data_IF_477751622717
#
_entry.id   IF_477751622717
#
_cell.length_a   1.000
_cell.length_b   1.000
_cell.length_c   1.000
_cell.angle_alpha   90.00
_cell.angle_beta   90.00
_cell.angle_gamma   90.00
#
_symmetry.space_group_name_H-M   'P 1'
#
loop_
_entity.id
_entity.type
_entity.pdbx_description
1 polymer ?
#
# COMPACT_ATOMS: atom_id res chain seq x y z
N UNK A 1 14.74 -17.65 -20.35
CA UNK A 1 12.73 -17.36 -20.99
C UNK A 1 12.62 -16.31 -19.80
N UNK A 2 12.73 -15.09 -19.98
CA UNK A 2 12.69 -13.84 -19.04
C UNK A 2 11.09 -14.09 -18.28
N UNK A 3 11.42 -13.83 -16.93
CA UNK A 3 10.68 -13.70 -16.04
C UNK A 3 10.61 -11.94 -15.98
N UNK A 4 9.19 -11.81 -16.19
CA UNK A 4 8.74 -10.24 -15.87
C UNK A 4 7.99 -9.71 -17.13
N UNK A 5 6.76 -9.82 -17.18
CA UNK A 5 5.75 -8.34 -18.02
C UNK A 5 4.97 -7.88 -17.04
N UNK A 6 4.76 -7.86 -16.14
CA UNK A 6 3.73 -7.47 -15.10
C UNK A 6 3.57 -6.25 -14.29
N UNK A 7 5.15 -6.03 -13.84
CA UNK A 7 5.37 -5.12 -13.20
C UNK A 7 7.31 -4.81 -13.10
N UNK A 8 6.47 -2.82 -13.70
CA UNK A 8 7.90 -2.46 -14.12
C UNK A 8 9.07 -2.03 -12.77
N UNK A 9 10.37 -2.35 -13.25
CA UNK A 9 11.48 -2.05 -12.57
C UNK A 9 12.01 -0.35 -12.82
N UNK A 10 11.71 0.44 -11.56
CA UNK A 10 11.49 1.75 -12.09
C UNK A 10 12.85 2.33 -11.36
N UNK A 11 13.93 1.21 -10.41
CA UNK A 11 15.16 1.34 -9.88
C UNK A 11 15.42 0.26 -9.71
N UNK A 12 17.06 0.06 -9.98
CA UNK A 12 18.00 -0.72 -9.46
C UNK A 12 19.63 -0.37 -9.25
N UNK A 13 19.72 -0.72 -8.33
CA UNK A 13 21.03 -0.38 -7.97
C UNK A 13 21.90 -1.50 -7.12
N UNK A 14 22.96 -1.74 -6.55
CA UNK A 14 23.84 -2.65 -5.80
C UNK A 14 22.88 -3.37 -4.61
N UNK A 15 21.71 -2.19 -3.77
CA UNK A 15 21.45 -2.07 -2.53
C UNK A 15 19.78 -2.56 -2.75
N UNK A 16 19.69 -1.94 -3.92
CA UNK A 16 17.98 -1.56 -3.92
C UNK A 16 16.92 -1.99 -4.71
N UNK A 17 16.20 -2.35 -5.19
CA UNK A 17 15.12 -2.40 -6.52
C UNK A 17 13.68 -1.65 -5.81
N UNK A 18 13.43 -1.18 -6.98
CA UNK A 18 12.08 -0.12 -6.43
C UNK A 18 11.38 -1.10 -7.79
N UNK A 19 10.19 -1.73 -7.57
CA UNK A 19 9.28 -1.82 -8.26
C UNK A 19 7.65 -1.37 -8.06
N UNK A 20 6.50 -1.20 -9.20
CA UNK A 20 5.63 -1.03 -9.29
C UNK A 20 5.07 -2.05 -9.54
N UNK A 21 4.32 -2.78 -8.13
CA UNK A 21 3.23 -3.61 -8.15
C UNK A 21 2.13 -3.18 -8.67
N UNK A 22 1.72 -4.28 -9.90
CA UNK A 22 -0.01 -4.50 -10.22
C UNK A 22 -0.78 -4.53 -9.27
N UNK A 23 -2.11 -3.87 -9.47
CA UNK A 23 -3.26 -4.30 -8.27
C UNK A 23 -3.25 -6.18 -8.76
N UNK A 24 -4.02 -6.94 -7.72
CA UNK A 24 -4.06 -8.08 -7.94
C UNK A 24 -3.54 -9.43 -7.73
N UNK A 25 -2.13 -8.63 -7.45
CA UNK A 25 -0.90 -9.37 -7.36
C UNK A 25 -0.64 -9.26 -5.86
N UNK A 26 -0.06 -10.68 -5.34
CA UNK A 26 0.04 -10.95 -3.71
C UNK A 26 2.15 -10.41 -3.65
N UNK A 27 1.77 -9.06 -2.74
CA UNK A 27 3.49 -8.71 -2.46
C UNK A 27 4.41 -10.13 -2.30
N UNK A 28 3.90 -10.99 -1.27
CA UNK A 28 4.35 -11.90 -0.59
C UNK A 28 3.43 -13.36 -0.82
N UNK A 29 4.20 -14.52 -0.87
CA UNK A 29 3.53 -15.98 -0.90
C UNK A 29 2.30 -15.69 0.51
N UNK A 30 1.04 -16.38 -0.28
CA UNK A 30 -0.45 -16.40 0.92
C UNK A 30 -0.28 -17.61 1.43
N UNK A 31 -1.17 -17.91 2.30
CA UNK A 31 -1.58 -18.91 3.29
C UNK A 31 -2.61 -19.91 2.19
N UNK A 32 -1.75 -21.28 1.31
CA UNK A 32 -2.91 -21.86 0.67
C UNK A 32 -1.60 -22.16 -0.57
N UNK A 33 -1.74 -23.54 -1.08
CA UNK A 33 -1.13 -23.95 -2.58
C UNK A 33 -1.70 -23.03 -3.90
N UNK A 34 -2.75 -22.71 -3.49
CA UNK A 34 -3.37 -21.88 -4.78
C UNK A 34 -2.84 -19.91 -4.87
N UNK A 35 -2.09 -19.99 -3.69
CA UNK A 35 -1.22 -18.66 -3.31
C UNK A 35 0.24 -18.41 -3.23
N UNK A 36 0.72 -19.26 -4.06
CA UNK A 36 2.11 -19.22 -3.82
C UNK A 36 2.62 -18.15 -4.81
N UNK A 37 2.26 -17.70 -6.19
CA UNK A 37 2.56 -17.22 -7.16
C UNK A 37 2.49 -14.84 -6.72
N UNK A 38 3.49 -14.78 -6.60
CA UNK A 38 3.42 -13.37 -5.61
C UNK A 38 4.39 -13.01 -6.36
N UNK A 39 4.65 -11.42 -6.23
CA UNK A 39 5.77 -10.62 -6.37
C UNK A 39 6.79 -10.93 -5.93
N UNK A 40 7.39 -11.22 -5.07
CA UNK A 40 8.81 -11.69 -4.38
C UNK A 40 9.41 -12.94 -5.19
N UNK A 41 8.06 -13.75 -5.24
CA UNK A 41 8.95 -15.53 -5.99
C UNK A 41 8.96 -15.19 -7.39
N UNK A 42 8.02 -14.31 -8.31
CA UNK A 42 8.92 -13.36 -9.52
C UNK A 42 10.43 -12.94 -9.20
N UNK A 43 10.61 -11.87 -8.86
CA UNK A 43 11.68 -11.40 -8.53
C UNK A 43 12.97 -12.31 -7.98
N UNK A 44 12.36 -13.10 -7.30
CA UNK A 44 13.79 -13.87 -6.89
C UNK A 44 14.08 -14.80 -8.15
N UNK A 45 13.94 -14.83 -8.51
CA UNK A 45 14.24 -15.38 -10.13
C UNK A 45 15.24 -15.20 -10.43
N UNK A 46 15.75 -13.63 -10.91
CA UNK A 46 16.63 -12.64 -11.45
C UNK A 46 17.46 -12.25 -10.26
N UNK A 47 16.91 -11.89 -8.84
CA UNK A 47 17.60 -11.33 -7.42
C UNK A 47 17.28 -12.72 -6.50
N UNK A 48 17.88 -13.86 -6.55
CA UNK A 48 18.11 -14.35 -5.51
C UNK A 48 17.88 -14.26 -4.41
N UNK A 49 18.65 -13.05 -3.91
CA UNK A 49 19.12 -12.82 -2.45
C UNK A 49 17.55 -11.44 -1.96
N UNK A 50 17.10 -11.50 -3.24
CA UNK A 50 15.67 -10.57 -2.86
C UNK A 50 15.26 -10.65 -1.67
N UNK A 51 15.18 -9.04 -0.75
CA UNK A 51 14.54 -9.22 0.58
C UNK A 51 13.32 -8.00 0.75
N UNK A 52 12.25 -8.38 1.57
CA UNK A 52 11.24 -7.78 1.63
C UNK A 52 11.10 -7.11 2.26
N UNK A 53 10.92 -6.09 2.45
CA UNK A 53 10.87 -4.74 3.41
C UNK A 53 9.42 -4.64 3.59
N UNK A 54 8.58 -4.00 3.01
CA UNK A 54 7.13 -3.66 3.31
C UNK A 54 6.35 -4.70 2.15
N UNK A 55 5.10 -4.69 2.56
CA UNK A 55 4.23 -4.82 1.49
C UNK A 55 2.96 -4.09 1.55
N UNK A 56 2.40 -4.16 0.17
CA UNK A 56 0.86 -3.89 -0.12
C UNK A 56 -0.08 -5.26 0.18
N UNK A 57 -1.18 -4.51 -0.16
CA UNK A 57 -1.92 -5.73 -0.48
C UNK A 57 -2.35 -6.25 -1.72
N UNK A 58 -3.03 -6.93 -1.87
CA UNK A 58 -3.36 -7.74 -2.93
C UNK A 58 -3.51 -7.09 -3.93
N UNK A 59 -5.02 -6.33 -3.74
CA UNK A 59 -5.49 -5.45 -4.83
C UNK A 59 -4.91 -3.97 -5.08
N UNK A 60 -4.01 -3.53 -3.69
CA UNK A 60 -3.53 -2.56 -4.12
C UNK A 60 -2.47 -2.16 -4.89
N UNK A 61 -2.37 -1.26 -5.82
CA UNK A 61 -1.23 -0.90 -6.88
C UNK A 61 -0.29 -0.23 -5.69
N UNK A 62 1.53 -0.39 -6.40
CA UNK A 62 1.81 1.00 -6.62
C UNK A 62 3.64 0.77 -6.49
N UNK A 63 4.25 1.51 -5.61
CA UNK A 63 5.51 1.54 -5.03
C UNK A 63 5.77 0.59 -3.90
N UNK A 64 6.74 -0.42 -4.20
CA UNK A 64 7.42 -0.70 -3.16
C UNK A 64 8.78 -1.29 -3.77
N UNK A 65 9.90 -1.25 -2.27
CA UNK A 65 10.96 -1.17 -2.19
C UNK A 65 11.47 -2.80 -2.40
N UNK A 66 12.29 -3.11 -2.24
CA UNK A 66 13.30 -4.09 -1.97
C UNK A 66 15.03 -4.20 -1.48
N UNK A 67 14.86 -4.47 -0.54
CA UNK A 67 16.79 -5.12 -0.28
C UNK A 67 17.32 -6.24 -0.88
N UNK A 68 18.50 -5.73 -2.01
CA UNK A 68 19.14 -6.75 -2.54
C UNK A 68 19.86 -7.85 -1.51
N UNK A 69 20.10 -7.14 -0.55
CA UNK A 69 21.12 -7.99 0.54
C UNK A 69 20.39 -7.96 1.87
N UNK A 70 21.50 -8.59 3.09
CA UNK A 70 20.76 -8.11 4.37
C UNK A 70 21.14 -6.78 5.13
N UNK A 71 22.33 -6.54 4.92
CA UNK A 71 22.54 -5.20 5.46
C UNK A 71 21.33 -4.05 4.94
N UNK A 72 21.48 -3.87 3.50
CA UNK A 72 20.50 -2.80 3.29
C UNK A 72 18.86 -3.31 4.17
N UNK A 73 18.86 -4.62 4.05
CA UNK A 73 17.34 -4.91 4.49
C UNK A 73 17.19 -4.30 5.88
N UNK A 74 18.03 -4.60 6.91
CA UNK A 74 18.59 -4.26 8.19
C UNK A 74 18.32 -2.73 8.16
N UNK A 75 18.96 -1.74 7.01
CA UNK A 75 18.89 -0.63 7.58
C UNK A 75 17.49 0.09 6.84
N UNK A 76 16.92 -0.39 6.07
CA UNK A 76 15.77 -0.08 5.77
C UNK A 76 14.48 -0.57 6.76
N UNK A 77 14.91 -1.38 7.55
CA UNK A 77 13.98 -1.79 8.52
C UNK A 77 13.58 -1.25 9.67
N UNK A 78 14.95 -0.49 10.07
CA UNK A 78 15.27 0.41 10.97
C UNK A 78 14.25 1.28 10.49
N UNK A 79 14.72 2.32 9.41
CA UNK A 79 13.93 3.51 8.70
C UNK A 79 12.50 3.36 9.18
N UNK A 80 12.03 2.12 8.59
CA UNK A 80 10.54 2.37 8.71
C UNK A 80 10.23 1.69 10.02
N UNK A 81 10.85 1.14 11.00
CA UNK A 81 10.23 0.71 12.56
C UNK A 81 10.38 2.63 13.08
N UNK A 82 11.44 3.35 12.49
CA UNK A 82 11.46 4.77 13.34
C UNK A 82 10.50 5.58 12.02
N UNK A 83 9.73 5.24 11.78
CA UNK A 83 8.87 6.08 10.82
C UNK A 83 9.16 7.31 10.21
N UNK A 84 10.47 7.36 9.40
CA UNK A 84 11.33 8.10 8.86
C UNK A 84 11.21 7.56 7.14
N UNK A 85 9.80 6.93 6.95
CA UNK A 85 9.89 6.76 5.58
C UNK A 85 8.54 7.19 5.22
N UNK A 86 8.61 7.97 4.50
CA UNK A 86 7.31 9.16 3.83
C UNK A 86 6.50 7.92 2.51
N UNK A 87 4.98 7.84 2.75
CA UNK A 87 4.69 7.14 2.20
C UNK A 87 3.31 7.96 1.58
N UNK A 88 3.18 7.96 0.31
CA UNK A 88 1.97 8.79 -0.12
C UNK A 88 1.20 7.70 -0.89
N UNK A 89 -0.14 7.97 -1.00
CA UNK A 89 -1.26 6.96 -2.02
C UNK A 89 -2.24 8.03 -2.23
N UNK A 90 -2.59 7.95 -3.43
CA UNK A 90 -3.88 8.19 -4.23
C UNK A 90 -4.61 7.05 -4.25
N UNK A 91 -6.11 8.01 -3.72
CA UNK A 91 -7.50 7.23 -3.60
C UNK A 91 -8.14 7.97 -4.54
N UNK A 92 -9.28 6.79 -4.76
CA UNK A 92 -10.64 7.40 -5.32
C UNK A 92 -11.33 6.62 -4.21
N UNK A 93 -11.98 8.08 -3.72
CA UNK A 93 -12.88 6.98 -2.80
C UNK A 93 -14.90 8.08 -2.71
N UNK A 94 -15.59 6.84 -2.61
CA UNK A 94 -16.90 7.06 -2.78
C UNK A 94 -17.87 8.53 -2.49
N UNK A 95 -18.75 9.30 -3.21
CA UNK A 95 -19.09 10.73 -2.67
C UNK A 95 -18.53 11.65 -2.45
N UNK A 96 -18.73 12.61 -2.01
CA UNK A 96 -17.76 13.65 -1.84
C UNK A 96 -17.50 14.16 -0.40
N UNK A 97 -16.56 14.11 -0.01
CA UNK A 97 -15.45 14.58 0.88
C UNK A 97 -15.76 15.83 1.30
N UNK A 98 -16.23 16.33 2.65
CA UNK A 98 -16.58 17.95 2.89
C UNK A 98 -15.60 18.84 3.27
N UNK A 99 -14.62 18.35 3.94
CA UNK A 99 -13.97 18.61 4.38
C UNK A 99 -12.11 18.51 3.73
N UNK A 100 -11.23 19.28 3.31
CA UNK A 100 -10.40 19.83 2.48
C UNK A 100 -9.32 18.64 3.12
N UNK A 101 -8.96 18.75 4.44
CA UNK A 101 -8.10 17.59 5.06
C UNK A 101 -8.62 17.55 6.16
N UNK A 102 -8.14 15.64 6.58
CA UNK A 102 -8.19 15.60 7.82
C UNK A 102 -7.02 14.70 8.41
N UNK A 103 -6.95 14.13 9.87
CA UNK A 103 -6.75 12.77 9.81
C UNK A 103 -7.31 12.09 11.03
N UNK A 104 -6.91 10.67 10.79
CA UNK A 104 -7.87 9.23 11.43
C UNK A 104 -7.02 8.80 12.50
N UNK A 105 -7.09 8.72 13.30
CA UNK A 105 -6.68 8.27 14.41
C UNK A 105 -7.85 6.78 15.20
N UNK A 106 -7.79 5.85 14.30
CA UNK A 106 -8.59 4.81 14.63
C UNK A 106 -7.62 3.90 14.77
N UNK A 107 -7.75 3.09 15.86
CA UNK A 107 -7.09 1.17 16.17
C UNK A 107 -8.14 0.49 15.90
N UNK A 108 -7.04 -0.15 14.98
CA UNK A 108 -6.83 -1.23 14.04
C UNK A 108 -6.82 -2.79 14.83
N UNK A 109 -7.54 -3.89 14.46
CA UNK A 109 -7.41 -5.33 14.32
C UNK A 109 -7.78 -6.08 13.25
N UNK A 110 -7.49 -7.91 13.40
CA UNK A 110 -8.36 -8.28 12.36
C UNK A 110 -9.24 -8.78 12.96
N UNK A 111 -10.43 -9.11 11.55
CA UNK A 111 -11.81 -9.36 12.16
C UNK A 111 -11.81 -10.98 11.88
N UNK A 112 -11.87 -12.01 12.79
CA UNK A 112 -11.75 -13.32 13.02
C UNK A 112 -12.91 -13.84 12.56
N UNK A 113 -13.92 -12.78 12.64
CA UNK A 113 -15.38 -13.20 12.23
C UNK A 113 -15.73 -12.87 10.76
N UNK A 114 -14.80 -11.91 10.32
CA UNK A 114 -14.84 -12.02 8.56
C UNK A 114 -13.78 -11.96 7.92
N UNK A 115 -12.84 -12.97 8.17
CA UNK A 115 -11.89 -13.00 7.30
C UNK A 115 -11.68 -12.42 5.50
N UNK A 116 -10.62 -11.95 5.01
CA UNK A 116 -9.64 -11.30 6.05
C UNK A 116 -9.69 -9.65 6.19
N UNK A 117 -10.97 -9.60 6.53
CA UNK A 117 -11.49 -7.91 6.87
C UNK A 117 -10.47 -7.63 7.95
N UNK A 118 -10.18 -6.67 8.36
CA UNK A 118 -9.76 -5.72 10.15
C UNK A 118 -10.67 -4.58 10.21
N UNK A 119 -10.91 -4.28 11.18
CA UNK A 119 -12.11 -3.51 12.41
C UNK A 119 -11.28 -2.40 12.95
N UNK A 120 -11.85 -1.18 13.24
CA UNK A 120 -11.88 -0.46 14.04
C UNK A 120 -11.96 -1.22 15.65
N UNK A 121 -11.20 -1.19 16.55
CA UNK A 121 -11.37 -1.58 17.82
C UNK A 121 -10.27 -0.75 18.49
N UNK A 122 -10.96 0.07 19.56
CA UNK A 122 -10.19 1.05 20.96
C UNK A 122 -10.15 0.46 21.75
N UNK A 123 -10.44 -0.87 22.56
CA UNK A 123 -9.60 -2.07 23.74
C UNK A 123 -8.33 -2.21 23.42
N UNK A 124 -8.43 -3.13 21.70
CA UNK A 124 -7.24 -4.06 21.67
C UNK A 124 -6.85 -3.85 20.39
N UNK A 125 -7.55 -2.98 19.83
CA UNK A 125 -6.64 -2.39 18.57
C UNK A 125 -5.32 -1.97 18.57
N UNK A 126 -4.65 -2.03 17.35
CA UNK A 126 -3.43 -1.59 17.36
C UNK A 126 -3.32 0.24 16.79
N UNK A 127 -2.70 0.71 17.59
CA UNK A 127 -2.12 2.17 17.48
C UNK A 127 -2.72 2.17 15.43
N UNK A 128 -3.35 3.22 14.87
CA UNK A 128 -3.04 3.63 13.29
C UNK A 128 -3.66 4.90 12.98
N UNK A 129 -2.96 5.35 12.50
CA UNK A 129 -3.12 7.03 11.81
C UNK A 129 -2.88 7.61 10.53
N UNK A 130 -4.00 8.04 9.92
CA UNK A 130 -3.54 8.41 8.56
C UNK A 130 -3.73 9.68 8.52
N UNK A 131 -2.98 10.36 7.64
CA UNK A 131 -3.64 11.96 7.35
C UNK A 131 -3.68 11.79 5.63
N UNK A 132 -5.18 12.64 5.84
CA UNK A 132 -5.42 12.77 4.38
C UNK A 132 -5.86 14.17 3.60
N UNK A 133 -5.90 14.43 2.46
CA UNK A 133 -5.87 15.81 1.66
C UNK A 133 -7.21 15.43 0.75
N UNK A 134 -8.24 16.27 0.27
CA UNK A 134 -8.70 15.96 -0.96
C UNK A 134 -7.93 17.16 -1.77
N UNK A 135 -7.68 16.19 -3.25
CA UNK A 135 -6.87 16.70 -4.44
C UNK A 135 -8.21 17.18 -5.11
N UNK A 136 -9.10 16.36 -5.82
CA UNK A 136 -10.21 16.77 -6.63
C UNK A 136 -11.62 16.19 -6.34
N UNK A 137 -12.92 16.86 -6.17
CA UNK A 137 -13.99 16.29 -6.41
C UNK A 137 -14.47 16.42 -7.47
N UNK A 138 -14.85 14.74 -7.98
CA UNK A 138 -15.64 13.90 -8.72
C UNK A 138 -17.18 13.73 -8.82
N UNK A 139 -18.05 13.98 -9.80
CA UNK A 139 -19.31 13.67 -9.57
C UNK A 139 -19.91 12.49 -8.98
N UNK A 140 -19.07 11.18 -9.10
CA UNK A 140 -19.72 10.16 -8.05
C UNK A 140 -18.65 9.95 -6.61
N UNK A 141 -17.23 10.19 -7.16
CA UNK A 141 -16.35 10.85 -6.41
C UNK A 141 -15.22 11.46 -5.59
N UNK A 142 -14.23 11.58 -4.80
CA UNK A 142 -13.19 12.25 -4.54
C UNK A 142 -11.85 11.86 -4.47
N UNK A 143 -10.82 12.48 -5.35
CA UNK A 143 -9.59 11.85 -4.78
C UNK A 143 -9.29 12.62 -3.99
N UNK A 144 -8.28 11.76 -3.53
CA UNK A 144 -7.55 11.81 -1.96
C UNK A 144 -6.27 11.70 -1.82
N UNK A 145 -5.49 12.21 -1.37
CA UNK A 145 -4.09 11.90 -1.05
C UNK A 145 -4.01 11.13 0.82
N UNK A 146 -3.38 10.62 0.64
CA UNK A 146 -3.99 9.40 1.92
C UNK A 146 -1.69 9.54 2.06
N UNK A 147 -1.52 10.06 3.45
CA UNK A 147 -0.37 9.57 4.08
C UNK A 147 -0.68 8.72 5.46
N UNK A 148 -0.41 7.34 5.13
CA UNK A 148 -0.37 6.56 6.67
C UNK A 148 0.66 6.70 7.22
N UNK A 149 0.86 6.89 8.86
CA UNK A 149 1.98 7.65 9.53
C UNK A 149 2.56 5.64 10.24
N UNK A 150 1.42 5.46 10.28
CA UNK A 150 1.55 4.05 10.64
C UNK A 150 1.39 2.97 9.38
N UNK A 151 1.00 1.68 9.60
CA UNK A 151 1.24 0.71 8.56
C UNK A 151 0.51 -0.99 8.61
N UNK A 152 -0.98 -0.44 9.47
CA UNK A 152 -1.58 -1.32 9.79
C UNK A 152 -2.37 -2.49 8.62
N UNK A 153 -2.51 -3.63 8.27
CA UNK A 153 -3.30 -4.33 7.25
C UNK A 153 -4.68 -3.85 6.78
N UNK A 154 -4.83 -3.56 5.87
CA UNK A 154 -6.03 -2.53 5.18
C UNK A 154 -6.23 -1.42 6.00
N UNK A 155 -5.31 -0.69 6.33
CA UNK A 155 -5.46 0.98 7.23
C UNK A 155 -6.32 1.98 6.87
N UNK A 156 -5.93 2.22 5.55
CA UNK A 156 -6.26 3.09 4.36
C UNK A 156 -8.00 2.72 4.04
N UNK A 157 -7.75 1.18 3.95
CA UNK A 157 -9.46 0.91 3.42
C UNK A 157 -10.47 1.37 4.77
N UNK A 158 -10.31 0.93 5.71
CA UNK A 158 -10.57 0.94 7.07
C UNK A 158 -10.96 2.21 7.47
N UNK A 159 -10.30 3.34 7.62
CA UNK A 159 -10.22 4.23 7.79
C UNK A 159 -10.76 5.22 7.24
N UNK A 160 -10.62 5.32 5.50
CA UNK A 160 -11.60 6.05 4.26
C UNK A 160 -12.80 5.38 4.27
N UNK A 161 -13.53 4.03 5.02
CA UNK A 161 -14.33 3.06 5.17
C UNK A 161 -15.60 3.93 6.88
N UNK A 162 -14.35 3.98 7.47
CA UNK A 162 -14.75 4.92 8.88
C UNK A 162 -15.38 6.38 8.86
N UNK A 163 -14.53 6.98 7.98
CA UNK A 163 -15.02 8.70 7.61
C UNK A 163 -16.45 8.68 6.61
N UNK A 164 -16.69 7.33 6.19
CA UNK A 164 -18.10 7.61 5.33
C UNK A 164 -17.89 7.10 4.21
N UNK A 165 -16.26 7.32 3.51
CA UNK A 165 -16.40 7.58 2.01
C UNK A 165 -15.20 6.19 1.43
N UNK A 166 -15.72 5.09 1.65
CA UNK A 166 -15.06 3.76 1.08
C UNK A 166 -14.59 4.11 -0.23
N UNK A 167 -13.10 3.29 -0.71
CA UNK A 167 -12.69 3.46 -1.54
C UNK A 167 -13.19 2.48 -2.62
N UNK A 168 -13.30 3.25 -4.10
CA UNK A 168 -13.85 2.57 -5.29
C UNK A 168 -13.47 1.22 -5.51
N UNK A 169 -14.03 0.32 -5.96
CA UNK A 169 -13.73 -0.58 -6.43
C UNK A 169 -13.19 -1.67 -4.93
N UNK A 170 -13.33 -1.41 -3.85
CA UNK A 170 -12.98 -2.19 -2.68
C UNK A 170 -14.31 -3.25 -2.41
N UNK A 171 -13.82 -4.79 -2.63
CA UNK A 171 -15.02 -5.63 -2.55
C UNK A 171 -14.48 -5.90 -1.21
N UNK A 172 -14.03 -5.67 -0.32
CA UNK A 172 -13.91 -5.80 1.19
C UNK A 172 -14.88 -4.94 2.19
N UNK A 173 -14.90 -3.30 1.95
CA UNK A 173 -15.04 -2.38 2.62
C UNK A 173 -16.11 -1.00 2.11
N UNK A 174 -16.27 -1.35 0.56
CA UNK A 174 -17.32 -0.58 0.01
C UNK A 174 -18.69 -1.41 -0.04
N UNK A 175 -19.51 -0.34 0.27
CA UNK A 175 -20.90 -0.63 -0.31
C UNK A 175 -20.97 -1.25 -1.84
N UNK A 176 -22.40 -1.72 -2.15
CA UNK A 176 -22.11 -2.49 -3.70
C UNK A 176 -22.23 -1.30 -4.68
N UNK A 177 -22.49 -0.13 -4.49
CA UNK A 177 -22.68 1.02 -5.15
C UNK A 177 -21.85 1.67 -5.33
N UNK A 178 -20.40 1.83 -4.34
CA UNK A 178 -19.34 1.88 -4.39
C UNK A 178 -18.22 1.43 -5.27
N UNK A 179 -18.18 -0.02 -4.73
CA UNK A 179 -17.63 -1.05 -5.37
C UNK A 179 -17.92 -0.99 -7.40
N UNK A 180 -19.30 -1.16 -7.31
CA UNK A 180 -19.73 -1.30 -8.83
C UNK A 180 -19.19 -0.11 -9.99
N UNK A 181 -18.02 0.75 -8.88
CA UNK A 181 -18.14 2.37 -9.85
C UNK A 181 -16.52 1.87 -10.47
N UNK A 182 -15.90 1.03 -9.92
CA UNK A 182 -14.60 0.44 -10.71
C UNK A 182 -14.23 -0.84 -10.08
N UNK A 183 -13.48 -1.33 -12.15
CA UNK A 183 -13.49 -2.71 -11.51
C UNK A 183 -12.27 -3.63 -10.62
N UNK A 184 -11.61 -2.36 -10.12
CA UNK A 184 -10.71 -2.81 -9.29
C UNK A 184 -10.34 -1.85 -7.79
N UNK A 185 -9.68 -2.46 -6.59
CA UNK A 185 -9.62 -1.05 -5.86
C UNK A 185 -8.25 0.00 -6.18
N UNK A 186 -9.35 1.17 -6.08
CA UNK A 186 -8.95 2.40 -6.56
C UNK A 186 -7.80 2.95 -5.75
N UNK A 187 -7.28 2.77 -5.07
CA UNK A 187 -5.88 2.91 -3.88
C UNK A 187 -4.49 2.64 -4.69
N UNK A 188 -3.53 3.57 -4.52
CA UNK A 188 -2.33 3.39 -5.32
C UNK A 188 -1.22 3.93 -4.36
N UNK A 189 0.07 3.18 -4.00
CA UNK A 189 0.91 3.87 -3.50
C UNK A 189 1.93 4.54 -4.37
N UNK A 190 1.40 5.72 -4.73
CA UNK A 190 2.14 7.13 -5.88
C UNK A 190 3.60 7.39 -5.42
N UNK A 191 4.32 7.37 -4.36
CA UNK A 191 5.15 7.91 -3.66
C UNK A 191 5.76 7.01 -2.57
N UNK A 192 7.28 6.89 -2.26
CA UNK A 192 7.61 6.28 -1.37
C UNK A 192 9.24 7.50 -1.55
N UNK A 193 9.43 8.05 -0.09
CA UNK A 193 10.53 8.82 0.19
C UNK A 193 11.43 8.01 1.35
N UNK A 194 12.55 7.69 1.52
CA UNK A 194 13.57 7.31 1.88
C UNK A 194 14.86 7.57 2.37
N UNK A 195 15.79 7.08 3.08
CA UNK A 195 16.94 7.12 2.98
C UNK A 195 17.90 5.80 2.09
N UNK A 196 18.44 6.24 1.11
CA UNK A 196 19.40 5.31 0.66
C UNK A 196 20.11 4.70 2.06
N UNK A 197 20.19 2.81 2.04
CA UNK A 197 20.39 2.16 3.34
C UNK A 197 21.93 2.10 3.12
N UNK A 198 22.64 2.51 2.16
CA UNK A 198 23.98 2.50 2.13
C UNK A 198 24.54 3.92 1.80
N UNK A 199 24.28 4.70 1.12
CA UNK A 199 24.85 6.16 0.71
C UNK A 199 24.19 6.90 1.61
N UNK A 200 22.91 6.46 2.48
CA UNK A 200 22.50 7.58 3.10
C UNK A 200 22.17 9.01 2.61
N UNK A 201 21.90 9.15 1.49
CA UNK A 201 20.95 10.32 0.57
C UNK A 201 19.77 9.97 0.73
N UNK A 202 18.74 11.24 0.39
CA UNK A 202 17.46 11.03 0.61
C UNK A 202 16.88 10.64 -1.06
N UNK A 203 16.36 9.66 -1.39
CA UNK A 203 15.77 9.04 -2.06
C UNK A 203 13.79 9.18 -2.43
N UNK A 204 13.72 10.00 -3.68
CA UNK A 204 12.08 9.77 -3.66
C UNK A 204 11.85 8.89 -4.90
N UNK A 205 10.85 8.45 -5.05
CA UNK A 205 10.57 7.53 -5.97
C UNK A 205 8.88 8.04 -6.02
N UNK A 206 8.40 7.84 -7.50
CA UNK A 206 7.10 8.39 -8.21
C UNK A 206 6.48 7.01 -9.04
N UNK A 207 5.64 6.81 -8.99
CA UNK A 207 4.85 6.19 -9.70
C UNK A 207 3.05 6.71 -9.83
N UNK A 208 2.82 7.68 -10.54
CA UNK A 208 1.54 7.78 -10.79
C UNK A 208 0.22 6.94 -10.80
N UNK A 209 -0.89 7.09 -9.91
CA UNK A 209 -1.40 6.43 -10.12
C UNK A 209 -2.40 5.86 -11.28
N UNK A 210 -2.80 5.13 -11.71
CA UNK A 210 -3.68 4.75 -13.50
C UNK A 210 -5.05 5.04 -13.42
N UNK A 211 -5.67 6.07 -12.49
CA UNK A 211 -6.93 6.50 -12.69
C UNK A 211 -7.32 7.89 -11.90
#
# INVERSE_FOLDING_TARGET
MRVAPDCPILFCDDDLLIVGKPAGLLTVQGKGADKQDCLLARLAVDYPEIRVIHRLDQDTSGLLVFARHLSAQQQLNKQFEQRRVHKQYIALVFGHVAEQSGEIDAPLRYDPLHPPRHIVDYEIGQSALTQWQVLARQPKSTRVLLKPVTGRSHQLRVHMQLLGHPILGDTLYASEAAQKLSPRLCLHAESLEFYHPVRQENCRFTWPAPF
#
